data_IF_376441906453
#
_entry.id   IF_376441906453
#
_cell.length_a   1.000
_cell.length_b   1.000
_cell.length_c   1.000
_cell.angle_alpha   90.00
_cell.angle_beta   90.00
_cell.angle_gamma   90.00
#
_symmetry.space_group_name_H-M   'P 1'
#
loop_
_entity.id
_entity.type
_entity.pdbx_description
1 polymer ?
#
# COMPACT_ATOMS: atom_id res chain seq x y z
N UNK A 1 -8.17 -16.04 0.68
CA UNK A 1 -7.87 -15.59 1.79
C UNK A 1 -6.35 -14.65 2.03
N UNK A 2 -5.23 -15.89 1.84
CA UNK A 2 -3.80 -15.90 2.26
C UNK A 2 -3.50 -15.24 0.60
N UNK A 3 -3.83 -15.54 -0.25
CA UNK A 3 -3.28 -14.36 -1.19
C UNK A 3 -3.29 -13.43 -1.22
N UNK A 4 -4.67 -13.01 -0.81
CA UNK A 4 -5.16 -11.51 -0.41
C UNK A 4 -4.33 -11.00 0.35
N UNK A 5 -4.06 -11.30 1.74
CA UNK A 5 -3.31 -10.66 2.54
C UNK A 5 -1.70 -10.74 1.92
N UNK A 6 -1.46 -11.53 1.55
CA UNK A 6 0.22 -11.51 1.32
C UNK A 6 0.48 -10.45 -0.12
N UNK A 7 -0.36 -10.48 -0.90
CA UNK A 7 -0.48 -8.92 -1.92
C UNK A 7 -0.92 -7.79 -0.97
N UNK A 8 -1.78 -7.70 0.12
CA UNK A 8 -2.14 -6.57 0.65
C UNK A 8 -0.72 -6.38 1.69
N UNK A 9 0.16 -7.27 1.86
CA UNK A 9 1.11 -7.03 2.87
C UNK A 9 2.57 -6.26 2.04
N UNK A 10 2.76 -7.21 0.73
CA UNK A 10 3.54 -6.56 -0.09
C UNK A 10 3.53 -5.33 -1.10
N UNK A 11 2.03 -4.73 -1.56
CA UNK A 11 1.54 -3.76 -1.63
C UNK A 11 1.90 -2.79 -0.55
N UNK A 12 1.32 -3.23 1.07
CA UNK A 12 2.00 -2.14 1.87
C UNK A 12 3.19 -1.41 1.89
N UNK A 13 4.13 -2.34 1.46
CA UNK A 13 5.49 -1.58 1.58
C UNK A 13 5.73 -0.99 0.34
N UNK A 14 5.50 -1.32 -1.08
CA UNK A 14 5.12 -0.78 -2.20
C UNK A 14 4.49 0.93 -2.06
N UNK A 15 3.31 0.79 -1.54
CA UNK A 15 2.71 2.47 -1.59
C UNK A 15 3.15 2.76 0.06
N UNK A 16 3.83 2.53 0.84
CA UNK A 16 4.85 3.04 1.96
C UNK A 16 5.90 3.11 1.58
N UNK A 17 6.58 3.09 0.48
CA UNK A 17 8.07 3.42 -0.15
C UNK A 17 7.70 5.30 -1.13
N UNK A 18 6.69 4.68 -1.83
CA UNK A 18 5.97 5.63 -2.74
C UNK A 18 5.30 6.73 -2.06
N UNK A 19 4.66 6.80 -0.69
CA UNK A 19 4.34 7.66 -0.01
C UNK A 19 5.87 8.75 0.77
N UNK A 20 6.60 7.57 1.55
CA UNK A 20 7.63 8.42 1.98
C UNK A 20 8.93 9.29 1.13
N UNK A 21 8.59 9.14 -0.45
CA UNK A 21 8.92 10.19 -1.63
C UNK A 21 8.44 11.41 -1.20
N UNK A 22 7.38 11.75 -0.77
CA UNK A 22 6.42 12.95 -0.54
C UNK A 22 7.39 14.06 0.62
N UNK A 23 7.31 12.81 1.78
CA UNK A 23 8.44 13.45 2.79
C UNK A 23 9.72 13.33 2.40
N UNK A 24 10.17 12.60 2.28
CA UNK A 24 11.76 12.44 1.44
C UNK A 24 12.44 13.80 1.05
N UNK A 25 11.83 14.30 0.20
CA UNK A 25 12.14 15.39 -1.03
C UNK A 25 12.23 16.47 -0.14
N UNK A 26 10.69 17.19 0.62
CA UNK A 26 10.96 18.40 1.59
C UNK A 26 11.51 17.87 2.63
N UNK A 27 11.23 17.19 3.27
CA UNK A 27 12.30 17.21 5.02
C UNK A 27 13.76 16.84 5.30
N UNK A 28 14.09 16.41 4.20
CA UNK A 28 15.46 15.60 4.49
C UNK A 28 16.28 16.52 3.30
N UNK A 29 15.58 17.74 2.90
CA UNK A 29 16.38 18.68 2.21
C UNK A 29 17.18 19.19 2.38
N UNK A 30 18.53 18.91 1.69
CA UNK A 30 19.99 19.72 2.18
C UNK A 30 20.83 18.75 3.41
N UNK A 31 19.97 17.49 3.29
CA UNK A 31 21.20 16.37 4.14
C UNK A 31 21.83 15.58 3.01
N UNK A 32 23.40 15.66 3.29
CA UNK A 32 24.19 15.36 2.35
C UNK A 32 24.25 13.78 1.98
N UNK A 33 23.53 13.36 2.88
CA UNK A 33 23.60 11.62 2.59
C UNK A 33 22.44 11.10 2.70
N UNK A 34 21.39 11.62 2.96
CA UNK A 34 20.12 10.74 3.17
C UNK A 34 19.20 12.03 2.02
N UNK A 35 19.18 13.16 1.69
CA UNK A 35 18.32 13.83 1.06
C UNK A 35 18.85 14.08 -0.39
N UNK A 36 17.45 14.62 -1.13
CA UNK A 36 17.62 14.75 -2.22
C UNK A 36 18.02 15.91 -2.96
N UNK A 37 19.21 16.09 -3.58
CA UNK A 37 19.46 17.43 -4.64
C UNK A 37 19.57 17.81 -5.54
N UNK A 38 19.17 18.86 -6.58
CA UNK A 38 19.04 18.88 -7.71
C UNK A 38 20.29 18.72 -8.39
N UNK A 39 19.88 18.03 -9.56
CA UNK A 39 20.95 18.05 -10.21
C UNK A 39 21.55 16.18 -9.94
N UNK A 40 21.56 15.56 -9.16
CA UNK A 40 21.90 14.00 -8.91
C UNK A 40 21.32 13.51 -9.76
N UNK A 41 22.49 12.30 -10.44
CA UNK A 41 21.88 11.25 -11.19
C UNK A 41 20.78 10.43 -10.68
N UNK A 42 20.44 9.57 -11.12
CA UNK A 42 19.23 7.98 -10.79
C UNK A 42 19.90 7.25 -10.17
N UNK A 43 21.06 7.04 -10.13
CA UNK A 43 21.82 5.80 -9.14
C UNK A 43 22.15 6.35 -7.85
N UNK A 44 23.27 7.60 -7.61
CA UNK A 44 22.88 8.85 -6.35
C UNK A 44 21.89 8.75 -5.75
N UNK A 45 20.32 9.38 -6.54
CA UNK A 45 19.18 9.57 -5.88
C UNK A 45 18.54 8.46 -5.15
N UNK A 46 18.81 6.87 -6.02
CA UNK A 46 18.48 5.69 -5.69
C UNK A 46 19.13 5.37 -4.08
N UNK A 47 20.26 5.80 -4.18
CA UNK A 47 21.67 4.96 -3.04
C UNK A 47 20.33 6.23 -1.89
N UNK A 48 20.65 6.98 -1.64
CA UNK A 48 19.96 8.53 -0.43
C UNK A 48 18.56 7.99 -0.37
N UNK A 49 17.66 7.74 -1.34
CA UNK A 49 16.53 7.03 -1.08
C UNK A 49 16.41 5.90 -0.01
N UNK A 50 17.20 4.80 -0.58
CA UNK A 50 17.45 3.50 -0.07
C UNK A 50 17.98 3.83 1.53
N UNK A 51 19.24 4.49 1.63
CA UNK A 51 19.53 4.90 3.09
C UNK A 51 18.32 5.83 4.32
N UNK A 52 17.95 6.28 3.88
CA UNK A 52 16.96 6.98 4.04
C UNK A 52 15.44 6.35 4.57
N UNK A 53 15.44 5.27 3.38
CA UNK A 53 14.12 4.23 4.05
C UNK A 53 14.40 3.06 4.91
N UNK A 54 15.83 3.03 4.52
CA UNK A 54 16.14 1.47 5.68
C UNK A 54 15.91 2.62 7.22
N UNK A 55 16.93 3.66 7.31
CA UNK A 55 16.73 4.31 8.53
C UNK A 55 15.58 4.58 9.10
N UNK A 56 14.41 5.00 8.44
CA UNK A 56 13.62 5.69 9.17
C UNK A 56 12.44 5.05 8.89
N UNK A 57 11.71 4.61 7.35
CA UNK A 57 10.75 4.24 7.12
C UNK A 57 10.47 2.73 7.02
N UNK A 58 11.20 1.78 7.38
CA UNK A 58 11.39 0.09 6.80
C UNK A 58 10.93 -0.01 8.23
N UNK A 59 10.65 0.32 9.31
CA UNK A 59 10.01 -0.61 11.15
C UNK A 59 8.66 0.11 10.26
N UNK A 60 8.54 1.30 10.55
CA UNK A 60 7.47 1.65 10.38
C UNK A 60 6.08 1.11 9.29
N UNK A 61 6.63 1.27 7.98
CA UNK A 61 5.98 0.47 6.81
C UNK A 61 6.10 -1.09 7.39
N UNK A 62 6.66 -1.63 7.66
CA UNK A 62 6.78 -3.13 8.02
C UNK A 62 5.43 -3.16 9.35
N UNK A 63 5.58 -2.14 10.10
CA UNK A 63 4.15 -2.32 11.12
C UNK A 63 2.71 -2.21 10.51
N UNK A 64 2.84 -1.47 9.19
CA UNK A 64 1.49 -1.22 8.66
C UNK A 64 1.40 -2.26 7.75
N UNK A 65 1.95 -2.43 6.99
CA UNK A 65 2.02 -3.93 6.18
C UNK A 65 1.71 -5.30 6.98
N UNK A 66 1.83 -5.31 8.19
CA UNK A 66 1.70 -6.13 9.47
C UNK A 66 0.04 -6.11 9.28
N UNK A 67 -0.26 -4.67 10.19
CA UNK A 67 -1.49 -3.81 10.42
C UNK A 67 -2.23 -4.67 9.05
N UNK A 68 -1.83 -4.32 8.07
CA UNK A 68 -2.82 -4.63 7.05
C UNK A 68 -3.41 -6.15 6.79
N UNK A 69 -2.22 -6.86 7.03
CA UNK A 69 -2.43 -8.30 6.84
C UNK A 69 -3.42 -8.92 7.81
N UNK A 70 -3.26 -8.44 9.17
CA UNK A 70 -3.75 -8.26 10.50
C UNK A 70 -5.68 -7.81 10.12
N UNK A 71 -5.68 -7.04 9.03
CA UNK A 71 -7.17 -6.41 8.81
C UNK A 71 -7.71 -7.31 8.26
N UNK A 72 -7.07 -7.57 7.15
CA UNK A 72 -7.42 -8.79 6.00
C UNK A 72 -7.95 -9.94 6.81
N UNK A 73 -6.78 -10.44 7.38
CA UNK A 73 -7.43 -12.15 8.46
C UNK A 73 -8.37 -12.28 9.19
N UNK A 74 -8.74 -10.78 9.95
CA UNK A 74 -9.87 -10.44 10.59
C UNK A 74 -11.23 -10.17 10.08
N UNK A 75 -10.63 -9.37 9.23
CA UNK A 75 -11.82 -8.68 8.65
C UNK A 75 -12.11 -9.15 6.97
N UNK A 76 -11.58 -10.20 6.44
CA UNK A 76 -11.87 -10.47 4.97
C UNK A 76 -13.08 -11.18 5.03
N UNK A 77 -12.84 -12.30 6.03
CA UNK A 77 -14.59 -12.90 6.13
C UNK A 77 -15.72 -12.28 6.11
N UNK A 78 -16.01 -11.08 7.20
CA UNK A 78 -17.56 -10.43 7.07
C UNK A 78 -17.18 -9.74 6.23
N UNK A 79 -16.70 -8.93 5.58
CA UNK A 79 -16.42 -8.18 4.74
C UNK A 79 -17.12 -9.00 3.02
N UNK A 80 -16.67 -10.17 3.34
CA UNK A 80 -17.03 -11.28 1.60
C UNK A 80 -17.82 -11.33 2.21
N UNK A 81 -18.74 -12.11 3.59
CA UNK A 81 -20.17 -12.06 2.96
C UNK A 81 -20.89 -11.14 3.06
N UNK A 82 -20.66 -9.60 3.30
CA UNK A 82 -21.12 -8.18 3.49
C UNK A 82 -21.48 -7.79 1.63
N UNK A 83 -20.22 -8.33 0.99
CA UNK A 83 -20.23 -7.90 -0.59
C UNK A 83 -21.36 -9.18 -1.42
N UNK A 84 -21.19 -10.31 -0.85
CA UNK A 84 -21.95 -11.14 -1.33
C UNK A 84 -23.89 -10.77 -0.90
N UNK A 85 -24.43 -10.36 0.27
CA UNK A 85 -25.42 -9.82 0.37
C UNK A 85 -25.59 -8.32 -0.63
N UNK A 86 -24.73 -7.59 -0.65
CA UNK A 86 -24.86 -6.88 -1.59
C UNK A 86 -25.12 -7.44 -3.19
N UNK A 87 -24.04 -7.96 -3.76
CA UNK A 87 -24.51 -8.54 -5.25
C UNK A 87 -25.80 -9.45 -5.28
N UNK A 88 -26.36 -10.26 -4.12
CA UNK A 88 -27.57 -10.75 -4.34
C UNK A 88 -28.79 -9.32 -4.46
N UNK A 89 -28.88 -8.34 -3.82
CA UNK A 89 -29.82 -7.17 -3.79
C UNK A 89 -29.77 -6.33 -4.71
N UNK A 90 -28.39 -6.32 -5.57
CA UNK A 90 -27.86 -5.45 -6.60
C UNK A 90 -28.44 -6.01 -8.13
N UNK A 91 -28.56 -7.88 -7.86
CA UNK A 91 -28.73 -8.53 -9.23
C UNK A 91 -30.18 -8.79 -9.82
N UNK A 92 -30.54 -8.11 -10.39
CA UNK A 92 -32.15 -7.74 -11.42
C UNK A 92 -31.85 -9.23 -11.93
N UNK A 93 -32.53 -9.57 -12.28
CA UNK A 93 -33.07 -10.35 -13.36
C UNK A 93 -34.35 -10.05 -14.32
N UNK A 94 -33.79 -9.67 -15.29
CA UNK A 94 -35.38 -9.28 -16.47
C UNK A 94 -35.69 -10.39 -16.62
N UNK A 95 -36.34 -10.85 -15.71
CA UNK A 95 -37.94 -11.84 -16.00
C UNK A 95 -38.49 -11.03 -17.66
N UNK A 96 -37.99 -11.77 -18.86
CA UNK A 96 -39.03 -11.47 -20.02
C UNK A 96 -40.53 -11.43 -20.26
N UNK A 97 -41.53 -10.74 -20.24
CA UNK A 97 -42.75 -11.01 -19.95
C UNK A 97 -42.97 -12.61 -20.88
N UNK A 98 -43.53 -13.10 -20.79
CA UNK A 98 -44.12 -14.38 -21.84
C UNK A 98 -45.36 -13.46 -22.82
N UNK A 99 -45.19 -13.32 -24.17
CA UNK A 99 -45.70 -13.23 -24.96
C UNK A 99 -47.02 -14.26 -24.97
#
# INVERSE_FOLDING_TARGET
MIALAAVGGAMGWVVGALLDITDWIPVYRGNPTLGWLPGMDAATSLVHFGRFYLLTSLAYDTFRAVGNVLMVLVLGAPVMVALARLRVRLSFEVVGSPS
#
